data_IF_840880246699
#
_entry.id   IF_840880246699
#
_cell.length_a   1.000
_cell.length_b   1.000
_cell.length_c   1.000
_cell.angle_alpha   90.00
_cell.angle_beta   90.00
_cell.angle_gamma   90.00
#
_symmetry.space_group_name_H-M   'P 1'
#
loop_
_entity.id
_entity.type
_entity.pdbx_description
1 polymer ?
#
# COMPACT_ATOMS: atom_id res chain seq x y z
N UNK A 1 -6.59 29.02 -4.34
CA UNK A 1 -4.91 29.17 -4.30
C UNK A 1 -5.04 30.72 -3.74
N UNK A 2 -5.90 31.75 -3.97
CA UNK A 2 -5.78 33.02 -3.53
C UNK A 2 -5.96 33.10 -1.58
N UNK A 3 -7.18 32.34 -1.61
CA UNK A 3 -7.20 32.48 -0.07
C UNK A 3 -5.82 32.05 0.65
N UNK A 4 -5.76 31.11 0.11
CA UNK A 4 -4.56 30.08 1.27
C UNK A 4 -2.88 31.19 0.66
N UNK A 5 -2.76 31.61 -0.16
CA UNK A 5 -1.83 32.39 -0.37
C UNK A 5 -1.84 33.54 0.06
N UNK A 6 -2.90 33.96 0.44
CA UNK A 6 -3.04 35.29 0.80
C UNK A 6 -3.11 35.41 2.67
N UNK A 7 -3.48 33.76 3.39
CA UNK A 7 -3.41 33.72 4.66
C UNK A 7 -1.56 33.87 4.92
N UNK A 8 -1.26 32.52 3.85
CA UNK A 8 0.15 32.57 4.58
C UNK A 8 1.02 33.54 4.31
N UNK A 9 1.48 34.96 2.99
CA UNK A 9 1.33 35.86 3.18
C UNK A 9 1.79 36.79 4.55
N UNK A 10 0.28 36.91 4.87
CA UNK A 10 -0.31 37.74 6.02
C UNK A 10 0.29 37.18 7.31
N UNK A 11 0.12 35.89 7.75
CA UNK A 11 0.74 35.03 8.55
C UNK A 11 2.16 34.66 8.81
N UNK A 12 2.86 34.16 7.50
CA UNK A 12 3.89 33.74 7.52
C UNK A 12 4.47 32.70 8.48
N UNK A 13 3.91 31.64 8.25
CA UNK A 13 4.01 30.65 9.34
C UNK A 13 5.37 29.86 9.26
N UNK A 14 5.91 29.44 10.13
CA UNK A 14 7.19 29.09 10.62
C UNK A 14 6.93 27.66 9.65
N UNK A 15 6.36 26.70 9.77
CA UNK A 15 5.93 25.65 9.20
C UNK A 15 4.40 25.14 8.46
N UNK A 16 4.66 24.14 7.43
CA UNK A 16 3.25 23.77 7.28
C UNK A 16 3.14 22.62 7.16
N UNK A 17 2.21 21.97 7.10
CA UNK A 17 2.01 19.83 7.01
C UNK A 17 0.90 20.33 6.28
N UNK A 18 1.48 19.25 5.16
CA UNK A 18 0.59 18.59 3.93
C UNK A 18 -0.04 17.65 3.86
N UNK A 19 -1.24 16.86 4.34
CA UNK A 19 -2.10 15.71 4.35
C UNK A 19 -2.56 15.63 3.46
N UNK A 20 -1.97 14.12 2.68
CA UNK A 20 -2.72 13.26 1.76
C UNK A 20 -2.80 12.33 2.09
N UNK A 21 -3.33 11.62 0.89
CA UNK A 21 -3.87 9.83 0.72
C UNK A 21 -2.97 9.44 -0.23
N UNK A 22 -1.63 8.26 -0.30
CA UNK A 22 -1.46 7.64 -1.15
C UNK A 22 -1.85 5.81 -1.05
N UNK A 23 -1.55 5.79 -2.46
CA UNK A 23 -2.08 4.28 -2.50
C UNK A 23 -1.76 3.20 -1.62
N UNK A 24 -2.64 2.35 -0.61
CA UNK A 24 -2.74 1.62 -0.43
C UNK A 24 -1.64 0.54 -0.19
N UNK A 25 -1.29 -0.10 -1.18
CA UNK A 25 -0.07 -0.72 -1.37
C UNK A 25 0.98 -0.39 -2.08
N UNK A 26 1.01 1.07 -1.87
CA UNK A 26 2.81 1.76 -1.69
C UNK A 26 3.44 0.59 -0.57
N UNK A 27 5.15 0.07 -0.74
CA UNK A 27 5.82 0.15 -0.49
C UNK A 27 6.65 0.56 0.33
N UNK A 28 7.39 0.19 1.62
CA UNK A 28 8.39 1.45 2.49
C UNK A 28 9.67 0.41 1.36
N UNK A 29 9.88 1.09 0.32
CA UNK A 29 11.46 0.38 -0.06
C UNK A 29 10.97 -0.73 -1.08
N UNK A 30 12.40 -1.10 -1.22
CA UNK A 30 11.61 -2.52 -1.73
C UNK A 30 11.79 -3.81 -0.83
N UNK A 31 10.74 -3.93 0.29
CA UNK A 31 10.24 -4.52 1.48
C UNK A 31 8.90 -5.30 0.83
N UNK A 32 8.20 -5.91 2.06
CA UNK A 32 6.72 -6.68 1.84
C UNK A 32 6.28 -5.84 3.26
N UNK A 33 6.73 -4.89 3.54
CA UNK A 33 6.03 -3.75 4.09
C UNK A 33 5.20 -2.43 3.41
N UNK A 34 4.31 -2.30 3.87
CA UNK A 34 3.49 -1.13 3.47
C UNK A 34 3.58 0.10 4.02
N UNK A 35 4.13 1.62 3.02
CA UNK A 35 4.40 2.84 3.71
C UNK A 35 2.82 2.98 3.90
N UNK A 36 2.91 3.23 5.43
CA UNK A 36 1.44 3.49 6.11
C UNK A 36 1.47 5.05 6.19
N UNK A 37 2.93 5.77 6.69
CA UNK A 37 2.86 6.91 6.40
C UNK A 37 4.12 7.23 5.42
N UNK A 38 4.19 8.21 4.40
CA UNK A 38 5.59 8.56 3.84
C UNK A 38 5.69 9.75 3.86
N UNK A 39 7.04 10.63 4.30
CA UNK A 39 6.90 11.64 4.23
C UNK A 39 7.74 12.45 3.21
N UNK A 40 7.47 13.86 3.51
CA UNK A 40 8.08 14.48 1.87
C UNK A 40 9.17 15.73 2.84
N UNK A 41 10.15 16.23 3.09
CA UNK A 41 10.62 17.68 3.38
C UNK A 41 10.34 18.47 2.12
N UNK A 42 9.94 18.96 1.95
CA UNK A 42 9.96 20.03 0.35
C UNK A 42 10.87 20.82 -0.02
N UNK A 43 11.74 20.79 -0.89
CA UNK A 43 12.62 22.15 -1.38
C UNK A 43 11.91 22.71 -1.74
N UNK A 44 11.11 23.21 -2.48
CA UNK A 44 10.66 24.18 -3.04
C UNK A 44 10.95 24.76 -4.51
N UNK A 45 11.87 24.15 -4.86
CA UNK A 45 12.96 24.22 -5.96
C UNK A 45 13.22 23.55 -7.08
N UNK A 46 13.52 23.67 -7.80
CA UNK A 46 13.61 22.00 -9.16
C UNK A 46 15.57 21.58 -8.63
N UNK A 47 16.58 22.87 -8.13
CA UNK A 47 17.72 22.76 -7.53
C UNK A 47 17.77 22.00 -6.89
N UNK A 48 16.98 21.83 -5.54
CA UNK A 48 16.49 20.74 -4.09
C UNK A 48 17.96 22.07 -3.83
N UNK A 49 17.45 23.33 -3.12
CA UNK A 49 18.12 24.17 -2.64
C UNK A 49 17.60 23.55 -0.85
N UNK A 50 18.87 23.63 0.07
CA UNK A 50 19.10 23.42 1.24
C UNK A 50 18.98 25.20 1.97
N UNK A 51 17.33 25.39 2.72
CA UNK A 51 17.35 26.38 3.71
C UNK A 51 17.75 25.88 5.11
N UNK A 52 17.77 27.09 6.10
CA UNK A 52 17.63 26.75 7.49
C UNK A 52 16.16 25.95 7.73
N UNK A 53 14.96 26.38 6.89
CA UNK A 53 13.30 25.16 7.29
C UNK A 53 13.55 24.32 6.99
N UNK A 54 14.34 23.74 5.69
CA UNK A 54 14.44 22.62 4.88
C UNK A 54 14.91 22.01 6.22
N UNK A 55 16.15 22.41 6.61
CA UNK A 55 16.95 21.50 6.99
C UNK A 55 16.11 21.11 9.20
N UNK A 56 15.44 22.26 9.35
CA UNK A 56 14.90 22.34 10.61
C UNK A 56 13.70 20.95 9.87
N UNK A 57 13.17 21.18 9.20
CA UNK A 57 11.86 20.23 8.79
C UNK A 57 12.30 18.52 8.03
N UNK A 58 13.22 18.30 7.83
CA UNK A 58 14.45 16.95 8.31
C UNK A 58 14.52 16.57 9.52
N UNK A 59 14.92 17.28 10.32
CA UNK A 59 15.02 17.11 11.97
C UNK A 59 13.54 16.76 12.58
N UNK A 60 12.39 17.60 12.34
CA UNK A 60 10.99 17.52 12.74
C UNK A 60 10.41 16.11 12.14
N UNK A 61 11.09 15.72 10.61
CA UNK A 61 10.43 14.40 10.25
C UNK A 61 11.23 13.47 11.02
N UNK A 62 13.29 13.65 11.52
CA UNK A 62 13.39 12.61 12.31
C UNK A 62 12.12 12.38 13.56
N UNK A 63 12.14 13.74 14.17
CA UNK A 63 11.08 13.32 15.42
C UNK A 63 9.82 12.30 15.13
N UNK A 64 9.05 12.69 13.75
CA UNK A 64 7.98 11.93 13.50
C UNK A 64 8.29 10.57 13.39
N UNK A 65 9.47 10.09 12.48
CA UNK A 65 10.07 9.17 12.21
C UNK A 65 10.31 8.28 14.05
N UNK A 66 10.73 8.74 14.68
CA UNK A 66 11.19 8.26 15.98
C UNK A 66 10.06 8.21 17.00
N UNK A 67 8.80 8.75 16.96
CA UNK A 67 7.37 8.95 17.43
C UNK A 67 6.78 7.71 16.97
N UNK A 68 6.78 7.74 15.57
CA UNK A 68 5.94 6.74 14.83
C UNK A 68 6.47 5.31 15.32
N UNK A 69 8.04 5.02 14.75
CA UNK A 69 8.72 3.21 15.12
C UNK A 69 8.00 2.23 16.02
N UNK A 70 8.17 2.98 17.28
CA UNK A 70 7.16 1.66 17.94
C UNK A 70 6.02 1.43 17.68
N UNK A 71 4.87 2.34 16.96
CA UNK A 71 3.72 1.82 16.27
C UNK A 71 3.63 1.08 15.00
N UNK A 72 4.49 1.42 14.13
CA UNK A 72 4.44 0.94 12.55
C UNK A 72 5.87 0.74 12.11
N UNK A 73 6.79 -0.19 12.66
CA UNK A 73 8.18 -0.20 12.70
C UNK A 73 8.26 -0.58 11.07
N UNK A 74 9.36 -0.20 10.24
CA UNK A 74 9.34 0.25 8.80
C UNK A 74 8.61 0.20 7.81
N UNK A 75 7.51 0.61 8.18
CA UNK A 75 6.38 1.03 7.35
C UNK A 75 6.27 2.93 7.32
N UNK A 76 7.20 3.29 7.55
CA UNK A 76 7.44 4.60 7.09
C UNK A 76 8.73 4.76 6.22
N UNK A 77 8.24 5.85 4.85
CA UNK A 77 8.94 5.58 3.90
C UNK A 77 8.91 7.39 3.29
N UNK A 78 9.86 7.59 2.23
CA UNK A 78 10.40 8.50 1.43
C UNK A 78 9.22 9.32 0.72
N UNK A 79 8.61 9.97 0.71
CA UNK A 79 7.75 10.04 -0.64
C UNK A 79 8.93 10.72 -2.08
N UNK A 80 8.36 10.40 -2.95
CA UNK A 80 9.72 11.45 -3.97
C UNK A 80 9.32 12.86 -3.80
N UNK A 81 10.52 13.30 -4.34
CA UNK A 81 11.19 14.61 -4.18
C UNK A 81 11.55 14.84 -5.33
N UNK A 82 10.43 14.72 -6.18
CA UNK A 82 10.31 15.97 -7.78
C UNK A 82 9.36 16.67 -7.53
N UNK A 83 10.16 17.67 -8.00
CA UNK A 83 9.88 19.40 -7.69
C UNK A 83 8.75 19.04 -8.61
N UNK A 84 7.52 19.47 -8.75
CA UNK A 84 6.26 20.25 -9.15
C UNK A 84 5.88 21.61 -9.51
N UNK A 85 5.92 22.50 -10.32
CA UNK A 85 5.78 23.96 -10.39
C UNK A 85 4.26 24.72 -10.09
N UNK A 86 3.54 23.62 -10.16
CA UNK A 86 2.03 23.71 -9.74
C UNK A 86 1.50 23.22 -8.29
N UNK A 87 2.37 22.13 -7.96
CA UNK A 87 2.12 21.34 -6.26
C UNK A 87 2.39 22.71 -5.47
N UNK A 88 1.25 22.40 -4.45
CA UNK A 88 0.79 23.12 -3.37
C UNK A 88 2.54 23.32 -2.18
N UNK A 89 2.96 22.15 -1.92
CA UNK A 89 3.96 21.67 -1.02
C UNK A 89 5.17 22.86 -1.30
N UNK A 90 5.76 22.74 -3.11
CA UNK A 90 6.55 23.39 -3.52
C UNK A 90 6.41 24.79 -3.80
N UNK A 91 4.79 25.55 -3.96
CA UNK A 91 5.03 26.38 -4.16
C UNK A 91 4.81 27.31 -2.64
N UNK A 92 4.21 26.76 -1.63
CA UNK A 92 4.29 27.09 0.07
C UNK A 92 5.74 27.37 0.32
N UNK A 93 6.82 26.27 -0.11
CA UNK A 93 7.90 26.45 0.23
C UNK A 93 8.94 27.65 -0.31
N UNK A 94 8.19 27.66 -1.14
CA UNK A 94 9.21 28.57 -2.24
C UNK A 94 8.98 30.43 -1.71
N UNK A 95 7.19 30.23 -1.42
CA UNK A 95 6.90 31.58 -0.92
C UNK A 95 7.62 31.94 0.35
N UNK A 96 8.44 30.80 1.05
CA UNK A 96 8.99 30.75 2.50
C UNK A 96 8.51 30.28 3.75
N UNK A 97 7.21 29.36 3.16
CA UNK A 97 6.74 28.58 4.40
C UNK A 97 7.31 27.49 4.57
N UNK A 98 8.36 26.74 4.85
CA UNK A 98 8.94 25.49 4.84
C UNK A 98 7.65 24.13 5.11
N UNK A 99 7.44 23.38 4.13
CA UNK A 99 6.05 22.61 3.94
C UNK A 99 7.27 20.52 4.53
N UNK A 100 6.29 20.07 5.30
CA UNK A 100 6.43 18.87 5.35
C UNK A 100 5.04 18.30 5.04
N UNK A 101 5.12 17.17 4.12
CA UNK A 101 3.86 16.65 3.38
C UNK A 101 3.99 15.01 3.92
N UNK A 102 2.79 14.81 4.55
CA UNK A 102 2.81 13.39 5.21
C UNK A 102 1.64 12.90 4.22
N UNK A 103 1.98 12.15 3.20
CA UNK A 103 1.17 10.48 2.94
C UNK A 103 0.78 9.43 3.77
N UNK A 104 -0.49 9.15 3.97
CA UNK A 104 -1.37 8.24 4.58
C UNK A 104 -1.41 7.11 3.43
N UNK A 105 -0.70 6.15 3.87
CA UNK A 105 -1.45 4.72 2.85
C UNK A 105 -2.17 3.81 3.34
N UNK A 106 -1.77 2.54 3.39
CA UNK A 106 -2.23 1.63 3.86
C UNK A 106 -1.42 0.84 5.36
N UNK A 107 -1.83 0.20 5.98
CA UNK A 107 -1.34 -0.76 7.09
C UNK A 107 -1.96 -1.68 7.18
N UNK A 108 -1.89 -3.18 6.59
CA UNK A 108 -2.50 -4.81 6.98
C UNK A 108 -2.78 -4.72 8.26
N UNK A 109 -4.02 -5.52 8.49
CA UNK A 109 -4.22 -5.47 10.28
C UNK A 109 -4.63 -4.40 10.45
N UNK A 110 -4.66 -2.77 10.36
CA UNK A 110 -5.15 -2.23 11.55
C UNK A 110 -6.29 -1.41 10.67
N UNK A 111 -6.89 -0.66 10.96
CA UNK A 111 -8.04 0.13 10.77
C UNK A 111 -7.87 1.49 10.81
N UNK A 112 -8.91 2.77 9.68
CA UNK A 112 -8.34 3.72 9.29
C UNK A 112 -8.25 4.77 10.35
N UNK A 113 -8.71 4.37 11.60
CA UNK A 113 -8.90 5.44 12.77
C UNK A 113 -7.19 4.87 14.02
N UNK A 114 -7.18 3.86 13.52
CA UNK A 114 -5.93 3.42 13.75
C UNK A 114 -4.96 4.74 12.74
N UNK A 115 -4.45 4.48 11.34
CA UNK A 115 -3.56 5.59 10.92
C UNK A 115 -4.24 6.83 11.00
N UNK A 116 -5.31 7.50 11.12
CA UNK A 116 -5.67 8.93 11.86
C UNK A 116 -4.51 9.21 13.50
N UNK A 117 -4.87 7.99 14.41
CA UNK A 117 -4.00 8.31 15.50
C UNK A 117 -2.45 8.37 15.26
N UNK A 118 -2.15 7.66 14.01
CA UNK A 118 -0.39 7.72 13.52
C UNK A 118 -0.29 9.54 13.32
N UNK A 119 -1.22 10.00 12.33
CA UNK A 119 -1.31 11.29 11.82
C UNK A 119 -0.93 12.43 12.82
N UNK A 120 -1.77 12.02 13.88
CA UNK A 120 -2.23 12.55 15.17
C UNK A 120 -1.33 12.61 15.85
N UNK A 121 -0.47 11.89 16.28
CA UNK A 121 1.28 11.40 16.80
C UNK A 121 1.94 12.10 16.56
N UNK A 122 2.03 11.78 14.86
CA UNK A 122 3.11 12.21 14.10
C UNK A 122 2.94 13.96 13.93
N UNK A 123 1.78 14.91 13.72
CA UNK A 123 1.66 15.91 13.87
C UNK A 123 2.08 16.76 15.41
N UNK A 124 1.57 16.25 16.53
CA UNK A 124 1.72 16.40 18.05
C UNK A 124 3.06 16.46 18.19
N UNK A 125 3.55 15.41 17.71
CA UNK A 125 5.23 15.08 17.98
C UNK A 125 6.55 16.55 17.54
N UNK A 126 5.97 16.66 16.58
CA UNK A 126 6.78 17.91 15.50
C UNK A 126 6.39 19.22 16.03
N UNK A 127 5.25 19.54 16.50
CA UNK A 127 4.29 20.44 16.78
C UNK A 127 5.01 20.91 18.53
N UNK A 128 5.39 20.29 18.90
CA UNK A 128 6.03 19.58 20.60
C UNK A 128 7.29 20.04 20.25
N UNK A 129 8.03 18.85 19.87
CA UNK A 129 9.69 18.90 19.24
C UNK A 129 9.86 20.92 18.80
N UNK A 130 9.12 21.33 18.01
CA UNK A 130 9.46 22.62 17.53
C UNK A 130 9.25 23.72 18.65
N UNK A 131 8.12 23.76 19.71
CA UNK A 131 7.65 24.58 20.61
C UNK A 131 8.67 24.65 21.50
N UNK A 132 9.45 23.41 22.44
CA UNK A 132 10.58 23.23 23.15
C UNK A 132 11.75 23.43 22.38
N UNK A 133 12.22 23.13 21.21
CA UNK A 133 13.32 23.49 20.25
C UNK A 133 13.91 21.97 20.78
N UNK A 134 13.33 20.88 20.71
CA UNK A 134 14.17 19.63 21.11
C UNK A 134 14.40 18.77 19.58
N UNK A 135 13.96 19.18 18.39
CA UNK A 135 14.18 19.07 17.43
C UNK A 135 15.63 19.18 16.87
N UNK A 136 16.40 20.00 17.75
CA UNK A 136 18.20 20.42 17.43
C UNK A 136 18.38 19.09 17.63
N UNK A 137 18.23 18.38 18.74
CA UNK A 137 19.02 17.38 19.22
C UNK A 137 18.90 16.03 17.90
N UNK A 138 18.12 16.22 16.84
CA UNK A 138 18.34 15.00 15.96
C UNK A 138 18.56 15.56 14.86
N UNK A 139 19.34 14.66 14.38
CA UNK A 139 20.58 14.75 12.68
C UNK A 139 19.02 14.60 11.62
N UNK A 140 19.46 16.05 10.85
CA UNK A 140 18.72 15.73 9.51
C UNK A 140 18.72 14.14 8.61
N UNK A 141 19.86 13.71 8.87
CA UNK A 141 20.32 12.30 7.99
C UNK A 141 19.57 11.15 8.29
N UNK A 142 18.70 11.63 9.49
CA UNK A 142 17.49 10.03 9.91
C UNK A 142 16.88 10.32 9.14
N UNK A 143 16.21 11.15 8.51
CA UNK A 143 14.74 11.57 7.42
C UNK A 143 15.79 10.69 6.28
N UNK A 144 16.75 11.29 5.84
CA UNK A 144 17.69 10.94 4.62
C UNK A 144 18.40 9.19 4.18
N UNK A 145 17.87 8.34 5.26
CA UNK A 145 18.25 7.14 5.79
C UNK A 145 16.26 6.30 5.49
N UNK A 146 15.10 7.13 5.72
CA UNK A 146 14.14 6.66 4.78
C UNK A 146 14.18 5.99 4.10
N UNK A 147 13.87 4.60 3.82
CA UNK A 147 13.75 3.75 2.59
C UNK A 147 12.82 4.70 1.09
N UNK A 148 12.82 4.82 0.19
CA UNK A 148 11.87 5.57 -1.35
C UNK A 148 10.24 4.80 -1.00
N UNK A 149 9.46 5.56 -1.01
CA UNK A 149 8.34 4.51 -2.03
C UNK A 149 8.18 4.11 -3.35
N UNK A 150 7.78 2.59 -3.11
CA UNK A 150 8.01 1.65 -3.95
C UNK A 150 6.56 1.11 -4.47
N UNK A 151 6.22 1.19 -5.91
CA UNK A 151 4.81 0.93 -5.87
C UNK A 151 5.06 -0.86 -7.17
N UNK A 152 3.89 -1.21 -7.12
CA UNK A 152 3.97 -2.75 -7.76
C UNK A 152 4.90 -3.65 -6.95
N UNK A 153 4.95 -3.85 -5.91
CA UNK A 153 5.81 -4.41 -4.97
C UNK A 153 4.64 -5.55 -3.95
N UNK A 154 3.84 -4.62 -4.04
CA UNK A 154 2.45 -5.21 -2.62
C UNK A 154 0.68 -5.81 -3.57
N UNK A 155 0.42 -6.90 -3.37
CA UNK A 155 -0.81 -7.51 -3.60
C UNK A 155 -1.61 -7.37 -2.54
N UNK A 156 -2.97 -7.58 -2.34
CA UNK A 156 -3.69 -7.55 -1.75
C UNK A 156 -3.50 -9.00 -0.65
N UNK A 157 -3.99 -10.50 -2.20
CA UNK A 157 -3.68 -11.54 -1.96
C UNK A 157 -2.94 -12.05 -2.94
N UNK A 158 -2.27 -13.30 -2.23
CA UNK A 158 -1.56 -13.81 -3.55
C UNK A 158 -1.45 -15.45 -3.31
N UNK A 159 -2.05 -16.40 -3.80
CA UNK A 159 -1.88 -17.63 -4.67
C UNK A 159 -0.89 -18.22 -4.89
N UNK A 160 -0.04 -18.71 -3.96
CA UNK A 160 1.29 -19.39 -4.63
C UNK A 160 1.20 -20.72 -5.03
N UNK A 161 1.51 -20.73 -6.05
CA UNK A 161 1.98 -22.49 -7.02
C UNK A 161 0.61 -23.14 -7.30
N UNK A 162 -0.28 -21.94 -7.21
CA UNK A 162 -1.48 -22.48 -7.71
C UNK A 162 -1.36 -23.62 -9.63
N UNK A 163 -2.54 -24.45 -9.42
CA UNK A 163 -2.50 -25.71 -10.58
C UNK A 163 -3.54 -24.57 -11.92
N UNK A 164 -3.53 -24.31 -12.25
CA UNK A 164 -4.26 -23.12 -13.28
C UNK A 164 -5.04 -23.75 -14.42
N UNK A 165 -6.60 -23.79 -14.41
CA UNK A 165 -7.33 -24.63 -15.61
C UNK A 165 -8.14 -24.15 -16.14
N UNK A 166 -7.61 -23.91 -17.63
CA UNK A 166 -7.95 -22.87 -18.52
C UNK A 166 -9.62 -23.08 -18.81
N UNK A 167 -10.83 -22.46 -18.59
CA UNK A 167 -12.08 -23.11 -18.95
C UNK A 167 -12.30 -23.43 -20.60
N UNK A 168 -12.07 -24.38 -20.94
CA UNK A 168 -11.81 -24.74 -22.35
C UNK A 168 -11.45 -24.61 -23.72
N UNK A 169 -10.95 -25.62 -24.39
CA UNK A 169 -10.26 -27.22 -24.02
C UNK A 169 -8.64 -26.82 -23.43
N UNK A 170 -8.89 -27.94 -22.46
CA UNK A 170 -8.07 -27.93 -21.40
C UNK A 170 -6.46 -27.96 -22.16
N UNK A 171 -5.89 -27.05 -22.42
CA UNK A 171 -4.37 -27.35 -22.82
C UNK A 171 -3.55 -26.58 -21.91
N UNK A 172 -3.03 -27.93 -21.31
CA UNK A 172 -1.82 -27.81 -20.27
C UNK A 172 -2.39 -26.83 -19.09
N UNK A 173 -2.50 -27.69 -17.83
CA UNK A 173 -2.43 -26.99 -16.31
C UNK A 173 -1.35 -26.22 -15.72
N UNK A 174 -1.79 -24.74 -16.34
CA UNK A 174 0.13 -23.96 -15.59
C UNK A 174 -0.07 -23.93 -14.29
N UNK A 175 1.64 -24.19 -13.49
CA UNK A 175 1.89 -23.98 -12.18
C UNK A 175 2.24 -22.24 -12.50
N UNK A 176 1.30 -21.63 -11.34
CA UNK A 176 1.45 -19.91 -11.65
C UNK A 176 1.06 -19.59 -10.21
N UNK A 177 1.87 -18.62 -9.86
CA UNK A 177 1.02 -17.50 -8.55
C UNK A 177 -0.16 -16.81 -9.54
N UNK A 178 -1.02 -16.35 -8.15
CA UNK A 178 -2.16 -15.85 -8.44
C UNK A 178 -2.19 -14.33 -7.63
N UNK A 179 -1.71 -13.14 -8.46
CA UNK A 179 -1.81 -12.06 -7.67
C UNK A 179 -3.46 -11.18 -7.91
N UNK A 180 -3.78 -11.10 -6.62
CA UNK A 180 -5.22 -10.36 -6.71
C UNK A 180 -4.98 -9.22 -5.99
N UNK A 181 -6.07 -7.85 -6.70
CA UNK A 181 -6.02 -6.83 -5.51
C UNK A 181 -7.90 -6.49 -5.85
N UNK A 182 -7.72 -5.56 -4.33
CA UNK A 182 -9.26 -5.16 -4.59
C UNK A 182 -9.37 -3.49 -4.99
N UNK A 183 -10.14 -3.23 -5.35
CA UNK A 183 -10.88 -2.07 -5.89
C UNK A 183 -11.97 -1.68 -4.69
N UNK A 184 -11.17 -0.13 -4.30
CA UNK A 184 -12.13 0.00 -3.28
C UNK A 184 -12.51 1.17 -3.68
N UNK A 185 -14.29 0.80 -3.65
CA UNK A 185 -15.28 2.25 -4.59
C UNK A 185 -15.64 2.95 -3.09
N UNK A 186 -15.18 3.91 -2.74
CA UNK A 186 -15.51 5.25 -1.57
C UNK A 186 -17.20 4.93 -1.00
N UNK A 187 -18.24 3.75 -1.43
CA UNK A 187 -19.10 4.40 -1.30
C UNK A 187 -19.98 2.72 -1.46
N UNK A 188 -19.01 1.62 -1.67
CA UNK A 188 -19.33 0.38 -1.81
C UNK A 188 -19.49 -0.50 -0.93
N UNK A 189 -20.84 -1.54 -0.86
CA UNK A 189 -20.65 -2.55 0.01
C UNK A 189 -19.53 -3.64 -0.37
N UNK A 190 -19.08 -3.80 -1.18
CA UNK A 190 -18.58 -4.24 -1.75
C UNK A 190 -17.36 -3.97 -2.43
N UNK A 191 -15.42 -4.52 -2.37
CA UNK A 191 -14.82 -3.88 -3.07
C UNK A 191 -14.41 -5.27 -3.98
N UNK A 192 -15.22 -5.17 -5.30
CA UNK A 192 -14.40 -6.33 -6.07
C UNK A 192 -13.09 -6.56 -6.31
N UNK A 193 -12.85 -7.88 -6.46
CA UNK A 193 -11.27 -8.45 -6.74
C UNK A 193 -11.01 -8.92 -7.86
N UNK A 194 -9.92 -8.56 -8.05
CA UNK A 194 -9.29 -8.52 -9.98
C UNK A 194 -8.23 -9.38 -9.61
N UNK A 195 -7.81 -10.47 -10.25
CA UNK A 195 -7.03 -10.99 -10.79
C UNK A 195 -6.01 -10.31 -11.63
N UNK A 196 -4.45 -9.35 -11.09
CA UNK A 196 -3.38 -8.59 -11.59
C UNK A 196 -3.15 -9.25 -12.09
N UNK A 197 -1.87 -10.01 -11.65
CA UNK A 197 -0.76 -10.62 -12.54
C UNK A 197 -0.94 -12.52 -12.30
N UNK A 198 -0.53 -13.14 -13.27
CA UNK A 198 -0.77 -14.50 -13.07
C UNK A 198 0.62 -14.99 -13.50
N UNK A 199 1.70 -15.78 -13.00
CA UNK A 199 2.98 -16.32 -13.58
C UNK A 199 4.09 -15.92 -12.17
N UNK A 200 5.05 -16.29 -12.42
CA UNK A 200 6.11 -16.01 -11.52
C UNK A 200 6.07 -14.62 -10.59
N UNK A 201 5.62 -14.30 -9.44
CA UNK A 201 5.73 -13.37 -8.45
C UNK A 201 6.45 -13.26 -7.15
N UNK A 202 7.94 -13.90 -7.29
CA UNK A 202 9.00 -13.86 -6.34
C UNK A 202 9.11 -12.98 -6.18
N UNK A 203 8.78 -11.64 -6.61
CA UNK A 203 9.73 -9.86 -6.79
C UNK A 203 8.25 -9.43 -6.25
N UNK A 204 7.50 -10.26 -5.86
CA UNK A 204 5.78 -9.34 -5.49
C UNK A 204 6.07 -10.47 -3.77
N UNK A 205 4.98 -9.06 -2.96
CA UNK A 205 4.41 -9.87 -1.66
C UNK A 205 3.15 -9.75 -1.46
N UNK A 206 2.34 -10.23 -1.20
CA UNK A 206 1.03 -10.43 -0.77
C UNK A 206 0.77 -9.83 0.47
N UNK A 207 -0.27 -9.11 0.44
CA UNK A 207 -0.26 -8.87 2.17
C UNK A 207 -1.55 -9.99 2.82
N UNK A 208 -2.04 -10.39 2.09
CA UNK A 208 -2.57 -11.90 2.80
C UNK A 208 -1.63 -13.41 1.79
N UNK A 209 -1.06 -14.02 2.08
CA UNK A 209 -0.46 -15.36 0.87
C UNK A 209 -0.82 -16.90 1.17
N UNK A 210 -1.30 -17.26 0.56
CA UNK A 210 -1.66 -18.68 0.73
C UNK A 210 -1.39 -19.44 -0.05
N UNK A 211 -0.80 -20.54 0.24
CA UNK A 211 -0.31 -22.09 -0.82
C UNK A 211 -1.51 -22.42 -1.18
N UNK A 212 -1.29 -22.45 -2.19
CA UNK A 212 -2.16 -23.48 -3.59
C UNK A 212 -1.67 -24.44 -4.36
N UNK A 213 -0.38 -24.43 -3.44
CA UNK A 213 0.34 -25.91 -4.31
C UNK A 213 -0.22 -26.93 -4.77
N UNK A 214 -1.09 -27.41 -3.95
CA UNK A 214 -1.79 -28.40 -3.44
C UNK A 214 -3.33 -28.53 -4.19
N UNK A 215 -3.75 -27.49 -5.23
CA UNK A 215 -5.24 -27.11 -5.23
C UNK A 215 -5.05 -26.80 -6.94
N UNK A 216 -5.85 -27.75 -7.83
CA UNK A 216 -6.59 -26.87 -8.74
C UNK A 216 -7.43 -25.74 -8.82
N UNK A 217 -7.10 -24.49 -9.42
CA UNK A 217 -7.88 -22.96 -9.65
C UNK A 217 -8.50 -23.28 -11.02
N UNK A 218 -9.84 -23.01 -10.82
CA UNK A 218 -10.82 -22.74 -11.40
C UNK A 218 -11.41 -21.47 -11.45
N UNK A 219 -11.69 -20.99 -12.44
CA UNK A 219 -12.48 -19.19 -11.95
C UNK A 219 -14.09 -19.89 -12.59
N UNK A 220 -15.09 -19.39 -11.38
CA UNK A 220 -16.30 -19.34 -10.99
C UNK A 220 -17.15 -19.27 -12.63
N UNK A 221 -16.57 -17.87 -12.87
CA UNK A 221 -17.76 -17.60 -14.17
C UNK A 221 -16.68 -17.09 -15.38
N UNK A 222 -15.79 -17.23 -14.91
CA UNK A 222 -14.79 -16.72 -16.16
C UNK A 222 -13.31 -17.02 -16.25
N UNK A 223 -12.37 -17.37 -17.28
CA UNK A 223 -11.06 -18.17 -17.20
C UNK A 223 -10.15 -17.16 -16.03
N UNK A 224 -9.70 -18.03 -15.58
CA UNK A 224 -8.33 -17.04 -14.45
C UNK A 224 -7.52 -16.40 -15.53
N UNK A 225 -7.46 -15.10 -15.74
CA UNK A 225 -6.31 -14.28 -16.31
C UNK A 225 -6.51 -12.99 -15.70
N UNK A 226 -5.19 -12.36 -16.17
CA UNK A 226 -5.46 -10.91 -15.42
C UNK A 226 -6.48 -10.23 -15.87
N UNK A 227 -7.26 -9.34 -15.41
CA UNK A 227 -8.74 -8.26 -15.75
C UNK A 227 -9.71 -8.69 -15.18
N UNK A 228 -9.58 -10.37 -15.26
CA UNK A 228 -11.24 -11.28 -14.69
C UNK A 228 -11.35 -11.21 -12.93
N UNK A 229 -12.41 -10.74 -12.86
CA UNK A 229 -12.93 -11.14 -11.69
C UNK A 229 -12.25 -12.00 -10.81
N UNK A 230 -11.64 -11.91 -9.27
CA UNK A 230 -11.29 -12.79 -8.59
C UNK A 230 -12.57 -13.73 -7.97
N UNK A 231 -13.18 -14.82 -8.72
CA UNK A 231 -14.26 -15.78 -8.25
C UNK A 231 -13.51 -17.22 -8.54
N UNK A 232 -12.37 -17.42 -7.13
CA UNK A 232 -12.03 -18.89 -7.74
C UNK A 232 -12.36 -19.84 -6.58
N UNK A 233 -12.29 -20.80 -7.19
CA UNK A 233 -12.63 -22.62 -7.03
C UNK A 233 -11.69 -23.08 -6.86
N UNK A 234 -11.30 -23.95 -5.67
CA UNK A 234 -10.30 -24.72 -5.25
C UNK A 234 -10.43 -26.13 -5.12
N UNK A 235 -9.64 -26.95 -5.64
CA UNK A 235 -9.97 -28.32 -6.01
C UNK A 235 -8.73 -29.22 -5.41
N UNK A 236 -8.62 -29.76 -4.51
CA UNK A 236 -7.38 -30.45 -3.60
C UNK A 236 -7.23 -31.67 -4.94
N UNK A 237 -5.66 -31.31 -5.43
CA UNK A 237 -5.57 -32.61 -6.52
C UNK A 237 -5.55 -34.17 -6.22
N UNK A 238 -5.54 -34.58 -4.63
CA UNK A 238 -5.85 -35.72 -4.70
C UNK A 238 -7.37 -36.36 -4.26
N UNK A 239 -8.38 -34.93 -4.86
CA UNK A 239 -9.49 -35.65 -5.25
C UNK A 239 -9.67 -36.02 -6.72
N UNK A 240 -10.91 -37.53 -6.71
CA UNK A 240 -10.81 -37.60 -8.21
C UNK A 240 -11.98 -36.94 -8.72
N UNK A 241 -11.70 -36.01 -9.71
CA UNK A 241 -12.66 -34.53 -10.26
C UNK A 241 -12.65 -35.04 -11.57
N UNK A 242 -13.83 -35.19 -12.88
CA UNK A 242 -14.06 -34.53 -13.42
C UNK A 242 -13.47 -33.20 -13.78
N UNK A 243 -12.72 -32.29 -14.07
CA UNK A 243 -12.43 -31.43 -14.61
C UNK A 243 -13.07 -30.74 -15.77
N UNK A 244 -13.27 -31.79 -16.61
CA UNK A 244 -14.14 -31.13 -17.71
C UNK A 244 -15.59 -31.17 -17.90
N UNK A 245 -16.01 -31.40 -16.93
CA UNK A 245 -17.74 -31.22 -16.66
C UNK A 245 -18.06 -30.34 -16.79
N UNK A 246 -19.24 -30.09 -16.77
CA UNK A 246 -20.55 -28.26 -17.32
C UNK A 246 -20.63 -28.02 -15.99
N UNK A 247 -21.33 -28.71 -15.53
CA UNK A 247 -21.50 -28.53 -14.03
C UNK A 247 -20.57 -28.74 -12.53
N UNK A 248 -19.49 -28.49 -12.44
CA UNK A 248 -18.31 -28.92 -11.98
C UNK A 248 -18.16 -28.40 -10.55
N UNK A 249 -19.17 -27.05 -10.33
CA UNK A 249 -19.25 -27.10 -8.99
C UNK A 249 -20.10 -27.67 -7.89
N UNK A 250 -21.25 -28.12 -9.15
CA UNK A 250 -22.26 -29.27 -8.32
C UNK A 250 -22.42 -30.48 -8.30
N UNK A 251 -22.10 -30.90 -9.23
CA UNK A 251 -20.98 -32.61 -9.23
C UNK A 251 -19.39 -32.75 -8.27
N UNK A 252 -19.20 -31.96 -8.15
CA UNK A 252 -18.21 -31.54 -7.30
C UNK A 252 -17.85 -30.16 -6.37
N UNK A 253 -18.26 -30.47 -5.19
CA UNK A 253 -18.51 -29.43 -4.38
C UNK A 253 -16.79 -28.91 -4.26
N UNK A 254 -16.27 -27.73 -4.42
CA UNK A 254 -15.18 -27.20 -4.48
C UNK A 254 -14.20 -27.11 -2.81
N UNK A 255 -13.38 -27.32 -2.25
CA UNK A 255 -12.70 -27.32 -1.26
C UNK A 255 -13.05 -26.07 -0.49
N UNK A 256 -12.57 -25.62 -1.35
CA UNK A 256 -12.78 -23.72 -0.80
C UNK A 256 -13.30 -22.39 -2.08
N UNK A 257 -13.77 -21.64 -1.85
CA UNK A 257 -14.46 -21.03 -2.58
C UNK A 257 -13.65 -19.53 -2.01
N UNK A 258 -13.28 -18.31 -3.14
CA UNK A 258 -12.81 -16.95 -2.90
C UNK A 258 -13.50 -16.25 -3.80
N UNK A 259 -14.04 -15.80 -3.20
CA UNK A 259 -15.12 -14.67 -4.22
C UNK A 259 -15.46 -13.46 -3.49
N UNK A 260 -15.46 -12.08 -3.70
CA UNK A 260 -15.54 -10.69 -3.34
C UNK A 260 -14.57 -10.39 -2.63
N UNK A 261 -12.99 -11.16 -2.88
CA UNK A 261 -11.93 -10.56 -1.71
C UNK A 261 -12.02 -11.65 -0.72
N UNK A 262 -12.98 -12.61 -0.34
CA UNK A 262 -13.19 -12.97 1.08
C UNK A 262 -12.86 -14.58 0.75
N UNK A 263 -12.49 -15.17 1.67
CA UNK A 263 -13.27 -16.51 1.62
C UNK A 263 -15.19 -16.71 1.96
N UNK A 264 -15.56 -17.49 0.82
CA UNK A 264 -17.41 -17.77 0.92
C UNK A 264 -17.26 -19.17 1.50
N UNK A 265 -16.12 -19.89 1.24
CA UNK A 265 -16.22 -21.39 1.66
C UNK A 265 -14.75 -21.76 2.13
N UNK A 266 -14.33 -22.73 2.87
CA UNK A 266 -12.91 -23.36 3.10
C UNK A 266 -12.08 -22.52 3.64
N UNK A 267 -12.28 -21.63 4.40
CA UNK A 267 -11.72 -20.62 5.25
C UNK A 267 -10.65 -21.82 5.96
N UNK A 268 -9.45 -21.78 5.69
CA UNK A 268 -8.33 -22.39 6.51
C UNK A 268 -7.92 -23.84 5.39
N UNK A 269 -8.38 -23.77 4.86
CA UNK A 269 -7.95 -25.19 3.65
C UNK A 269 -6.85 -24.94 3.66
N UNK A 270 -6.43 -23.87 2.62
CA UNK A 270 -5.41 -23.16 2.16
C UNK A 270 -4.59 -22.83 3.65
N UNK A 271 -3.16 -23.36 3.44
CA UNK A 271 -2.04 -22.76 4.21
C UNK A 271 -2.13 -21.35 4.17
N UNK A 272 -1.95 -20.40 5.81
CA UNK A 272 -1.60 -19.10 5.37
C UNK A 272 -0.42 -19.34 5.11
N UNK A 273 0.94 -18.44 4.42
CA UNK A 273 2.11 -18.12 4.35
C UNK A 273 2.52 -17.45 5.23
#
# INVERSE_FOLDING_TARGET
ALLLKQLRDEWQPDIGFNLHNQNALTAAGKSDKQAAISLLVVYGDPAKTTSPGHERNKRLAAVIINALSPFIPGNIAMYDDEWTPTAFGDNFSAWGTPVILIETGGLHGRDEMFLVKMNFVAIASALNALADGSERNLSPVNYDLLPRNESGRLMNVIFRGAQIIGATPIETAQSADIGINFERRREAFFSPAFIRRIGDLADVSGLDEYDASGFFVIGRQQSVRPGSLAELLFYRKERKIDLKSLDLEKEFPPDAIFSLGKWVKGEGELKKK
#
